data_IF_452270635360
#
_entry.id   IF_452270635360
#
_cell.length_a   1.000
_cell.length_b   1.000
_cell.length_c   1.000
_cell.angle_alpha   90.00
_cell.angle_beta   90.00
_cell.angle_gamma   90.00
#
_symmetry.space_group_name_H-M   'P 1'
#
loop_
_entity.id
_entity.type
_entity.pdbx_description
1 polymer ?
#
# COMPACT_ATOMS: atom_id res chain seq x y z
N UNK A 1 10.84 18.64 15.38
CA UNK A 1 11.39 18.31 13.82
C UNK A 1 10.90 19.85 12.66
N UNK A 2 12.58 20.10 12.44
CA UNK A 2 12.18 20.93 10.70
C UNK A 2 11.67 19.95 9.76
N UNK A 3 10.78 20.05 8.66
CA UNK A 3 10.10 19.10 7.88
C UNK A 3 10.44 20.20 6.46
N UNK A 4 10.38 19.53 5.51
CA UNK A 4 9.83 19.79 3.89
C UNK A 4 9.33 18.71 3.24
N UNK A 5 8.51 19.30 2.30
CA UNK A 5 7.79 18.54 1.13
C UNK A 5 8.25 18.80 -0.48
N UNK A 6 7.96 17.91 -1.00
CA UNK A 6 7.88 18.10 -2.37
C UNK A 6 6.68 17.38 -2.97
N UNK A 7 6.09 17.51 -4.01
CA UNK A 7 4.52 17.19 -3.82
C UNK A 7 4.57 17.16 -5.90
N UNK A 8 4.50 15.70 -6.19
CA UNK A 8 4.66 15.89 -7.67
C UNK A 8 3.98 15.50 -9.06
N UNK A 9 2.73 14.09 -7.81
CA UNK A 9 1.12 13.62 -9.21
C UNK A 9 0.82 14.36 -8.98
N UNK A 10 0.19 14.28 -9.90
CA UNK A 10 -0.96 15.10 -10.78
C UNK A 10 -2.36 15.32 -9.51
N UNK A 11 -2.69 14.37 -8.82
CA UNK A 11 -3.92 13.83 -8.21
C UNK A 11 -3.10 13.47 -6.54
N UNK A 12 -2.36 14.61 -6.05
CA UNK A 12 -2.01 14.62 -4.84
C UNK A 12 -3.59 14.73 -3.25
N UNK A 13 -3.29 13.94 -2.20
CA UNK A 13 -4.38 14.36 -1.24
C UNK A 13 -3.53 14.80 0.10
N UNK A 14 -3.55 15.64 0.64
CA UNK A 14 -2.40 16.26 1.82
C UNK A 14 -2.84 17.05 2.48
N UNK A 15 -2.48 16.83 4.28
CA UNK A 15 -2.74 17.89 4.84
C UNK A 15 -1.83 19.02 5.24
N UNK A 16 -1.87 20.53 5.54
CA UNK A 16 -0.24 20.97 6.16
C UNK A 16 0.64 21.11 5.43
N UNK A 17 0.62 21.14 4.07
CA UNK A 17 1.68 21.06 3.00
C UNK A 17 2.36 22.42 2.58
N UNK A 18 0.77 23.33 2.75
CA UNK A 18 2.02 24.60 2.63
C UNK A 18 2.63 25.47 3.93
N UNK A 19 2.30 24.63 4.72
CA UNK A 19 2.55 25.12 5.81
C UNK A 19 4.38 24.81 5.81
N UNK A 20 4.41 23.52 5.51
CA UNK A 20 6.18 23.20 5.44
C UNK A 20 7.03 23.93 3.95
N UNK A 21 6.13 24.32 3.02
CA UNK A 21 6.23 25.28 1.76
C UNK A 21 6.91 26.77 2.28
N UNK A 22 6.64 27.42 3.57
CA UNK A 22 6.63 28.81 3.44
C UNK A 22 8.38 28.65 4.13
N UNK A 23 8.83 27.22 4.66
CA UNK A 23 10.20 26.90 4.89
C UNK A 23 10.75 27.85 6.50
N UNK A 24 9.97 27.90 7.30
CA UNK A 24 10.26 28.00 8.10
C UNK A 24 11.70 27.58 8.83
N UNK A 25 11.95 28.08 9.84
CA UNK A 25 13.29 27.25 10.42
C UNK A 25 12.72 26.71 12.01
N UNK A 26 11.54 27.12 12.35
CA UNK A 26 11.23 26.37 13.49
C UNK A 26 10.76 24.87 13.51
N UNK A 27 11.27 24.01 14.81
CA UNK A 27 11.18 22.33 14.54
C UNK A 27 9.86 22.22 15.02
N UNK A 28 9.00 22.65 14.34
CA UNK A 28 7.20 22.44 15.14
C UNK A 28 6.63 21.02 14.91
N UNK A 29 7.54 20.29 14.03
CA UNK A 29 6.46 18.99 13.07
C UNK A 29 6.75 18.39 14.29
N UNK A 30 5.43 17.73 14.68
CA UNK A 30 5.08 16.29 15.69
C UNK A 30 5.22 15.18 14.67
N UNK A 31 4.45 15.47 13.83
CA UNK A 31 4.00 13.72 13.24
C UNK A 31 3.74 14.10 11.92
N UNK A 32 4.27 13.06 11.12
CA UNK A 32 3.57 12.76 9.69
C UNK A 32 2.90 11.31 9.51
N UNK A 33 1.60 11.74 9.09
CA UNK A 33 0.60 10.82 8.92
C UNK A 33 0.50 10.10 7.32
N UNK A 34 0.54 8.82 7.01
CA UNK A 34 0.05 7.76 6.04
C UNK A 34 -1.60 7.61 6.06
N UNK A 35 -2.26 7.54 5.08
CA UNK A 35 -2.83 6.82 5.09
C UNK A 35 -3.70 6.13 4.11
N UNK A 36 -4.56 5.22 4.23
CA UNK A 36 -5.70 4.48 3.05
C UNK A 36 -6.57 5.15 2.63
N UNK A 37 -7.77 5.04 2.22
CA UNK A 37 -9.01 5.73 2.12
C UNK A 37 -9.49 6.67 1.16
N UNK A 38 -8.34 6.93 0.33
CA UNK A 38 -8.16 8.37 -0.43
C UNK A 38 -8.11 9.55 0.38
N UNK A 39 -9.57 10.64 -0.26
CA UNK A 39 -9.78 11.78 0.23
C UNK A 39 -10.15 11.87 1.84
N UNK A 40 -11.18 10.61 1.78
CA UNK A 40 -11.82 10.16 3.49
C UNK A 40 -10.64 10.09 4.36
N UNK A 41 -9.48 9.47 4.07
CA UNK A 41 -8.25 9.09 5.03
C UNK A 41 -7.63 10.91 5.41
N UNK A 42 -7.86 11.55 4.67
CA UNK A 42 -7.36 12.90 5.34
C UNK A 42 -7.87 12.91 6.82
N UNK A 43 -8.57 12.88 7.45
CA UNK A 43 -9.07 12.80 8.29
C UNK A 43 -7.81 12.10 9.56
N UNK A 44 -7.38 10.91 9.37
CA UNK A 44 -6.63 10.51 10.02
C UNK A 44 -5.23 11.60 10.38
N UNK A 45 -4.97 12.43 9.58
CA UNK A 45 -3.79 13.37 9.99
C UNK A 45 -4.41 14.51 11.51
N UNK A 46 -5.35 14.97 11.27
CA UNK A 46 -5.93 15.78 12.07
C UNK A 46 -6.10 15.23 13.31
N UNK A 47 -6.69 14.02 13.18
CA UNK A 47 -6.71 13.04 14.24
C UNK A 47 -5.87 12.65 15.17
N UNK A 48 -4.54 12.91 14.55
CA UNK A 48 -3.22 12.59 15.18
C UNK A 48 -3.33 13.84 16.22
N UNK A 49 -2.91 14.79 15.57
CA UNK A 49 -2.74 16.62 16.13
C UNK A 49 -3.71 16.28 17.11
N UNK A 50 -4.99 16.14 17.53
CA UNK A 50 -6.37 16.06 18.72
C UNK A 50 -5.53 14.92 19.48
N UNK A 51 -5.39 13.62 18.93
CA UNK A 51 -4.50 12.63 19.99
C UNK A 51 -3.51 12.80 20.43
N UNK A 52 -2.51 13.65 20.25
CA UNK A 52 -1.13 14.49 20.64
C UNK A 52 -1.80 15.48 21.85
N UNK A 53 -2.80 16.13 21.66
CA UNK A 53 -3.52 17.22 23.04
C UNK A 53 -4.37 16.10 23.83
N UNK A 54 -4.94 15.50 23.22
CA UNK A 54 -5.36 14.53 24.44
C UNK A 54 -4.97 13.83 25.46
N UNK A 55 -3.75 13.08 24.58
CA UNK A 55 -2.60 12.40 25.30
C UNK A 55 -1.65 13.24 26.32
N UNK A 56 -2.16 14.21 25.91
CA UNK A 56 -1.37 15.49 26.86
C UNK A 56 0.22 16.12 25.86
N UNK A 57 0.85 15.33 25.74
CA UNK A 57 1.84 15.77 24.47
C UNK A 57 1.72 17.07 23.72
N UNK A 58 0.94 17.52 23.71
CA UNK A 58 0.72 19.17 23.23
C UNK A 58 -0.07 19.32 24.25
N UNK A 59 -0.01 20.83 24.36
CA UNK A 59 -1.33 21.62 25.37
C UNK A 59 -2.64 22.31 25.09
N UNK A 60 -2.57 22.42 23.44
CA UNK A 60 -3.42 22.83 23.05
C UNK A 60 -3.59 24.87 23.10
N UNK A 61 -2.17 25.47 23.94
CA UNK A 61 -2.13 27.04 23.58
C UNK A 61 -1.65 27.13 22.68
N UNK A 62 -1.48 28.48 22.28
CA UNK A 62 -1.11 28.81 20.92
C UNK A 62 0.63 28.61 20.61
N UNK A 63 1.30 28.87 21.48
CA UNK A 63 2.41 28.08 21.66
C UNK A 63 2.75 27.07 21.46
N UNK A 64 2.36 26.03 22.16
CA UNK A 64 1.92 24.77 21.90
C UNK A 64 0.70 23.84 21.21
N UNK A 65 0.69 24.32 20.05
CA UNK A 65 -0.23 23.59 19.10
C UNK A 65 0.49 22.02 18.31
N UNK A 66 -0.12 21.05 18.31
CA UNK A 66 0.28 20.06 17.67
C UNK A 66 0.10 20.07 16.65
N UNK A 67 1.33 19.78 15.80
CA UNK A 67 1.58 20.06 13.77
C UNK A 67 1.45 18.51 13.23
N UNK A 68 0.61 17.85 12.78
CA UNK A 68 0.35 16.83 12.48
C UNK A 68 0.92 17.53 10.62
N UNK A 69 1.22 16.43 9.57
CA UNK A 69 1.05 17.29 8.19
C UNK A 69 0.99 15.59 7.33
N UNK A 70 0.64 15.31 6.64
CA UNK A 70 0.36 13.41 6.05
C UNK A 70 -0.40 13.30 4.68
N UNK A 71 -0.30 12.38 4.09
CA UNK A 71 -0.89 12.44 2.33
C UNK A 71 -1.99 10.79 3.08
N UNK A 72 -2.43 11.15 1.45
CA UNK A 72 -3.26 9.50 1.43
C UNK A 72 -2.98 8.66 -0.06
N UNK A 73 -3.20 7.48 0.30
CA UNK A 73 -3.37 7.07 -1.33
C UNK A 73 -4.78 6.44 -1.68
N UNK A 74 -4.71 6.16 -3.00
CA UNK A 74 -6.48 5.53 -2.73
C UNK A 74 -6.24 4.12 -2.73
N UNK A 75 -6.94 3.18 -1.88
CA UNK A 75 -7.11 2.08 -2.10
C UNK A 75 -8.46 1.36 -2.07
N UNK A 76 -9.56 2.06 -2.55
CA UNK A 76 -10.75 1.74 -2.33
C UNK A 76 -11.49 0.80 -3.61
N UNK A 77 -10.06 -0.24 -4.34
CA UNK A 77 -10.30 -0.36 -5.53
C UNK A 77 -11.47 -2.47 -5.27
N UNK A 78 -10.65 -2.68 -6.25
CA UNK A 78 -11.35 -4.51 -6.19
C UNK A 78 -11.00 -5.31 -5.79
N UNK A 79 -10.19 -4.88 -4.74
CA UNK A 79 -9.25 -5.92 -3.86
C UNK A 79 -9.91 -5.95 -2.88
N UNK A 80 -10.59 -4.69 -2.05
CA UNK A 80 -11.62 -4.80 -1.23
C UNK A 80 -13.14 -4.82 -1.17
N UNK A 81 -13.68 -5.53 -0.57
CA UNK A 81 -14.98 -5.86 -0.36
C UNK A 81 -16.04 -4.95 0.63
N UNK A 82 -15.05 -3.88 0.84
CA UNK A 82 -16.16 -3.26 2.09
C UNK A 82 -15.44 -1.74 2.22
N UNK A 83 -16.38 -0.55 2.52
CA UNK A 83 -16.16 0.56 2.16
C UNK A 83 -15.14 1.91 3.84
N UNK A 84 -15.31 1.00 4.32
CA UNK A 84 -14.50 1.47 5.39
C UNK A 84 -13.38 2.05 4.98
N UNK A 85 -12.77 3.52 5.74
CA UNK A 85 -12.19 4.20 6.01
C UNK A 85 -10.71 4.37 6.64
N UNK A 86 -10.07 4.33 7.04
CA UNK A 86 -9.29 5.43 8.29
C UNK A 86 -9.84 6.25 9.29
N UNK A 87 -10.28 6.64 9.93
CA UNK A 87 -11.45 6.82 10.55
C UNK A 87 -10.02 7.76 12.09
N UNK A 88 -11.13 8.88 12.89
CA UNK A 88 -10.47 9.24 14.08
C UNK A 88 -9.61 8.25 14.98
N UNK A 89 -10.42 7.11 15.22
CA UNK A 89 -10.41 5.63 16.30
C UNK A 89 -8.94 4.95 15.40
N UNK A 90 -9.23 4.71 14.43
CA UNK A 90 -7.71 4.05 13.57
C UNK A 90 -6.63 4.92 13.83
N UNK A 91 -6.75 6.34 13.67
CA UNK A 91 -5.88 6.93 13.49
C UNK A 91 -5.06 7.23 14.84
N UNK A 92 -5.97 7.61 16.01
CA UNK A 92 -5.22 7.52 17.15
C UNK A 92 -4.92 6.24 18.36
N UNK A 93 -5.28 4.71 17.56
CA UNK A 93 -5.08 3.61 17.79
C UNK A 93 -3.49 3.62 17.10
N UNK A 94 -3.46 4.03 15.72
CA UNK A 94 -2.05 4.25 14.86
C UNK A 94 -0.95 4.54 15.89
N UNK A 95 -1.04 6.39 16.55
CA UNK A 95 -0.28 6.89 17.01
C UNK A 95 0.12 6.42 18.42
N UNK A 96 -0.49 5.47 18.81
CA UNK A 96 -0.71 5.12 20.28
C UNK A 96 0.08 3.74 19.96
N UNK A 97 0.11 2.98 19.23
CA UNK A 97 0.40 1.98 18.89
C UNK A 97 2.07 1.78 18.23
N UNK A 98 2.58 3.03 17.80
CA UNK A 98 3.88 3.82 17.39
C UNK A 98 5.04 3.23 18.41
N UNK A 99 6.07 2.38 17.54
CA UNK A 99 7.28 2.05 19.03
C UNK A 99 8.47 2.51 18.60
N UNK A 100 9.74 3.26 18.93
CA UNK A 100 10.92 3.44 18.85
C UNK A 100 11.75 2.62 17.66
N UNK A 101 11.86 2.85 17.21
CA UNK A 101 12.85 1.47 16.37
C UNK A 101 12.53 0.47 15.54
N UNK A 102 10.79 0.58 15.40
CA UNK A 102 9.52 -0.57 14.92
C UNK A 102 8.71 -0.17 13.53
N UNK A 103 9.18 -0.35 12.46
CA UNK A 103 8.21 -0.18 11.31
C UNK A 103 7.66 -1.70 10.48
N UNK A 104 6.43 -1.87 10.82
CA UNK A 104 6.27 -3.03 10.08
C UNK A 104 6.15 -3.13 8.97
N UNK A 105 6.57 -4.38 7.65
CA UNK A 105 6.93 -4.15 6.47
C UNK A 105 5.77 -4.80 5.78
N UNK A 106 5.55 -4.19 4.38
CA UNK A 106 4.19 -4.98 3.25
C UNK A 106 3.17 -4.37 4.06
N UNK A 107 1.72 -5.12 3.89
CA UNK A 107 0.27 -5.07 4.08
C UNK A 107 -0.13 -4.46 5.72
N UNK A 108 0.65 -3.70 5.74
CA UNK A 108 0.29 -2.76 7.58
C UNK A 108 -0.26 -1.55 7.27
N UNK A 109 -0.76 -1.24 8.43
CA UNK A 109 -0.98 0.62 7.81
C UNK A 109 -1.82 0.93 6.72
N UNK A 110 -0.85 2.02 6.13
CA UNK A 110 -1.30 2.45 5.29
C UNK A 110 -1.44 1.45 3.61
N UNK A 111 -0.09 0.87 3.77
CA UNK A 111 0.33 0.12 2.85
C UNK A 111 -1.23 -1.60 2.88
N UNK A 112 -1.77 -1.64 3.53
CA UNK A 112 -2.53 -2.61 3.71
C UNK A 112 -3.36 -3.39 2.45
N UNK A 113 -3.52 -2.49 1.64
CA UNK A 113 -4.52 -2.58 0.57
C UNK A 113 -3.84 -2.32 -0.68
N UNK A 114 -2.29 -1.51 -0.42
CA UNK A 114 -2.06 -0.97 -1.61
C UNK A 114 -1.60 -2.00 -3.03
N UNK A 115 -1.32 -1.33 -4.16
CA UNK A 115 -1.08 -2.28 -5.13
C UNK A 115 0.25 -1.50 -5.97
N UNK A 116 0.57 -2.23 -7.03
CA UNK A 116 1.64 -1.47 -7.61
C UNK A 116 1.76 -2.30 -9.10
N UNK A 117 1.90 -1.39 -10.32
CA UNK A 117 1.98 -1.82 -11.91
C UNK A 117 0.52 -1.72 -12.63
N UNK A 118 0.06 -1.05 -11.65
CA UNK A 118 -1.36 -1.12 -12.37
C UNK A 118 -1.67 -0.68 -14.12
N UNK A 119 -0.94 0.45 -14.74
CA UNK A 119 -0.25 0.39 -16.32
C UNK A 119 -0.45 -0.60 -17.06
N UNK A 120 0.58 -1.42 -16.61
CA UNK A 120 0.74 -2.47 -16.99
C UNK A 120 0.07 -4.06 -16.89
N UNK A 121 -1.20 -4.06 -15.98
CA UNK A 121 -1.82 -5.02 -15.93
C UNK A 121 -1.12 -5.88 -14.31
N UNK A 122 0.16 -5.46 -14.00
CA UNK A 122 0.79 -6.25 -13.18
C UNK A 122 -0.15 -6.71 -11.68
N UNK A 123 -0.77 -5.35 -11.17
CA UNK A 123 -1.48 -5.51 -10.19
C UNK A 123 -1.00 -6.29 -9.34
N UNK A 124 0.55 -6.35 -8.87
CA UNK A 124 0.83 -7.06 -7.64
C UNK A 124 0.74 -6.56 -6.30
N UNK A 125 0.67 -7.05 -5.59
CA UNK A 125 0.38 -6.68 -4.02
C UNK A 125 2.01 -5.96 -3.66
N UNK A 126 1.31 -4.68 -2.90
CA UNK A 126 2.55 -3.90 -2.56
C UNK A 126 1.94 -3.51 -1.24
N UNK A 127 2.56 -2.91 -0.65
CA UNK A 127 2.31 -2.07 0.79
C UNK A 127 3.69 -1.07 1.43
N UNK A 128 3.48 -0.93 2.63
CA UNK A 128 4.39 0.09 3.13
C UNK A 128 6.35 -0.75 3.25
N UNK A 129 6.87 0.26 2.99
CA UNK A 129 8.48 -0.19 3.03
C UNK A 129 9.04 0.67 4.06
N UNK A 130 10.46 0.03 4.76
CA UNK A 130 10.99 1.29 5.67
C UNK A 130 12.87 0.53 5.10
N UNK A 131 13.42 1.44 5.48
CA UNK A 131 14.82 1.09 5.32
C UNK A 131 15.70 1.64 5.95
N UNK A 132 17.06 1.71 6.80
CA UNK A 132 17.84 2.66 7.53
C UNK A 132 19.60 2.40 7.10
N UNK A 133 20.31 3.23 7.37
CA UNK A 133 21.67 3.48 7.04
C UNK A 133 22.45 4.21 8.77
N UNK A 134 22.91 4.12 8.90
CA UNK A 134 24.20 4.70 9.68
C UNK A 134 25.49 5.40 9.02
N UNK A 135 26.13 6.40 8.66
CA UNK A 135 27.37 6.41 8.23
C UNK A 135 28.28 7.29 8.84
N UNK A 136 28.86 6.76 10.30
CA UNK A 136 29.21 7.31 11.74
C UNK A 136 28.70 7.77 11.86
N UNK A 137 27.95 9.34 12.29
CA UNK A 137 27.00 9.61 13.16
C UNK A 137 25.37 10.27 12.94
N UNK A 138 25.62 10.12 11.22
CA UNK A 138 24.63 10.23 10.56
C UNK A 138 23.73 8.96 10.39
N UNK A 139 22.36 9.27 10.52
CA UNK A 139 21.64 8.54 10.34
C UNK A 139 20.60 8.90 9.62
N UNK A 140 20.44 7.90 8.92
CA UNK A 140 19.23 8.31 7.30
C UNK A 140 17.98 7.20 7.72
N UNK A 141 16.81 7.11 7.65
CA UNK A 141 15.44 6.66 7.63
C UNK A 141 14.66 6.77 6.29
N UNK A 142 14.19 5.66 5.82
CA UNK A 142 13.08 6.24 4.65
C UNK A 142 12.39 5.18 5.19
N UNK A 143 10.86 6.04 4.87
CA UNK A 143 9.69 4.98 4.95
C UNK A 143 8.94 5.71 3.76
N UNK A 144 7.91 4.43 2.87
CA UNK A 144 7.16 4.68 1.87
C UNK A 144 6.13 3.83 1.88
N UNK A 145 4.92 4.13 1.07
CA UNK A 145 3.93 3.14 1.14
C UNK A 145 3.33 2.70 -0.48
N UNK A 146 3.81 2.60 -1.20
CA UNK A 146 3.57 1.86 -2.56
C UNK A 146 2.58 1.86 -3.28
N UNK A 147 1.56 3.19 -3.56
CA UNK A 147 0.19 2.11 -4.34
C UNK A 147 0.62 3.46 -5.99
N UNK A 148 1.82 2.60 -6.93
CA UNK A 148 2.29 3.44 -7.76
C UNK A 148 1.05 2.56 -8.97
N UNK A 149 1.59 3.93 -9.84
CA UNK A 149 0.81 3.56 -11.01
C UNK A 149 1.61 2.55 -12.11
N UNK A 150 3.08 3.00 -11.83
CA UNK A 150 3.92 2.07 -12.61
C UNK A 150 4.43 1.09 -11.86
N UNK A 151 5.25 0.03 -12.12
CA UNK A 151 6.05 -0.98 -11.11
C UNK A 151 7.34 -0.52 -10.59
N UNK A 152 7.33 -1.57 -9.39
CA UNK A 152 8.51 -1.12 -8.72
C UNK A 152 9.79 -2.01 -9.53
N UNK A 153 10.52 -1.45 -9.87
CA UNK A 153 11.77 -1.88 -10.29
C UNK A 153 12.88 -2.30 -9.43
N UNK A 154 13.68 -3.49 -9.41
CA UNK A 154 15.05 -3.61 -8.80
C UNK A 154 16.47 -2.90 -9.47
N UNK A 155 17.00 -2.98 -8.80
CA UNK A 155 18.51 -2.08 -9.49
C UNK A 155 18.82 -2.72 -10.78
N UNK A 156 19.14 -4.02 -10.81
CA UNK A 156 19.18 -5.09 -12.16
C UNK A 156 18.24 -4.47 -13.12
N UNK A 157 17.42 -3.33 -12.97
CA UNK A 157 15.96 -3.02 -14.32
C UNK A 157 14.91 -3.95 -14.26
N UNK A 158 14.73 -4.82 -13.36
CA UNK A 158 13.59 -5.70 -13.37
C UNK A 158 13.02 -5.62 -12.72
N UNK A 159 11.53 -6.29 -12.89
CA UNK A 159 10.09 -5.58 -12.60
C UNK A 159 10.07 -6.84 -11.19
N UNK A 160 10.00 -5.71 -9.94
CA UNK A 160 10.37 -6.92 -8.63
C UNK A 160 9.21 -7.41 -8.35
N UNK A 161 8.02 -7.30 -8.54
CA UNK A 161 6.93 -8.29 -8.45
C UNK A 161 5.97 -8.06 -9.71
N UNK A 162 4.82 -8.74 -10.05
CA UNK A 162 3.99 -8.53 -10.90
C UNK A 162 3.19 -10.19 -11.44
N UNK A 163 1.68 -10.02 -11.05
CA UNK A 163 1.02 -11.05 -11.98
C UNK A 163 1.33 -10.89 -13.19
N UNK A 164 2.24 -11.23 -13.98
CA UNK A 164 2.31 -11.52 -15.47
C UNK A 164 1.58 -12.47 -16.32
N UNK A 165 1.27 -12.19 -17.72
CA UNK A 165 0.84 -12.67 -18.94
C UNK A 165 1.47 -14.13 -19.47
N UNK A 166 0.62 -15.11 -19.65
CA UNK A 166 1.23 -16.34 -19.83
C UNK A 166 2.71 -16.24 -20.66
N UNK A 167 2.49 -14.97 -21.72
CA UNK A 167 3.48 -14.75 -22.99
C UNK A 167 4.92 -13.74 -22.22
N UNK A 168 4.89 -13.92 -20.91
CA UNK A 168 5.80 -12.48 -20.70
C UNK A 168 6.89 -13.52 -19.84
N UNK A 169 7.89 -12.72 -20.48
CA UNK A 169 9.35 -13.29 -20.43
C UNK A 169 9.54 -13.67 -18.59
N UNK A 170 9.89 -14.72 -18.07
CA UNK A 170 10.47 -14.68 -16.01
C UNK A 170 11.19 -13.51 -15.82
N UNK A 171 11.85 -13.19 -16.66
CA UNK A 171 13.06 -12.28 -16.41
C UNK A 171 12.12 -10.27 -17.12
N UNK A 172 11.56 -10.17 -16.61
CA UNK A 172 10.60 -9.09 -17.12
C UNK A 172 11.48 -7.90 -16.44
N UNK A 173 12.02 -6.87 -17.63
CA UNK A 173 12.37 -5.71 -17.70
C UNK A 173 11.71 -4.66 -17.46
N UNK A 174 11.39 -3.44 -16.68
CA UNK A 174 10.69 -2.70 -16.50
C UNK A 174 11.23 -1.37 -17.91
N UNK A 175 12.49 -1.57 -18.42
CA UNK A 175 12.89 -1.30 -19.53
C UNK A 175 11.89 -1.64 -21.16
N UNK A 176 11.58 -2.52 -20.93
CA UNK A 176 11.32 -3.25 -22.27
C UNK A 176 9.68 -3.21 -21.77
N UNK A 177 8.79 -3.06 -20.69
CA UNK A 177 7.67 -2.85 -20.57
C UNK A 177 7.94 -1.29 -21.12
N UNK A 178 7.96 0.06 -21.15
CA UNK A 178 8.33 1.17 -21.28
C UNK A 178 8.21 1.63 -22.41
N UNK A 179 9.30 0.81 -23.31
CA UNK A 179 10.01 1.12 -24.79
C UNK A 179 9.04 0.43 -25.94
N UNK A 180 8.35 -0.70 -25.23
CA UNK A 180 7.34 -1.36 -25.83
C UNK A 180 5.60 -0.96 -25.66
N UNK A 181 5.32 0.37 -24.80
CA UNK A 181 4.25 1.38 -24.91
C UNK A 181 4.20 1.57 -26.12
N UNK A 182 2.92 1.93 -26.53
CA UNK A 182 1.74 1.44 -25.59
C UNK A 182 1.17 -0.14 -25.88
N UNK A 183 2.10 -1.39 -26.86
CA UNK A 183 1.48 -2.02 -27.35
C UNK A 183 1.64 -3.22 -25.88
N UNK A 184 2.34 -2.83 -24.92
CA UNK A 184 2.73 -3.36 -23.45
C UNK A 184 1.52 -3.32 -22.49
N UNK A 185 0.78 -2.33 -22.65
CA UNK A 185 -0.61 -2.39 -22.14
C UNK A 185 -1.61 -2.62 -23.36
N UNK A 186 -2.12 -4.37 -22.74
CA UNK A 186 -3.44 -4.36 -23.26
C UNK A 186 -4.37 -4.48 -22.86
N UNK A 187 -5.50 -4.55 -23.72
CA UNK A 187 -6.83 -4.10 -23.78
C UNK A 187 -7.13 -4.71 -22.16
N UNK A 188 -8.24 -4.68 -21.11
CA UNK A 188 -9.04 -5.28 -20.37
C UNK A 188 -7.89 -5.38 -18.76
N UNK A 189 -6.75 -4.69 -18.79
CA UNK A 189 -5.57 -4.94 -18.07
C UNK A 189 -5.33 -3.98 -16.54
N UNK A 190 -7.05 -2.83 -16.87
CA UNK A 190 -6.84 -1.71 -15.62
C UNK A 190 -7.28 -3.11 -14.35
N UNK A 191 -6.81 -2.56 -12.87
CA UNK A 191 -7.09 -3.19 -12.03
C UNK A 191 -9.10 -2.72 -11.76
N UNK A 192 -9.63 -2.92 -12.61
CA UNK A 192 -10.86 -2.21 -12.67
C UNK A 192 -11.71 -2.91 -13.51
N UNK A 193 -12.39 -3.88 -13.37
CA UNK A 193 -13.61 -4.66 -14.13
C UNK A 193 -13.66 -4.02 -14.91
N UNK A 194 -14.04 -2.39 -15.35
CA UNK A 194 -14.64 -1.51 -16.56
C UNK A 194 -13.74 -0.47 -16.94
N UNK A 195 -13.91 -0.05 -18.10
CA UNK A 195 -13.23 1.01 -18.19
C UNK A 195 -13.26 2.77 -18.12
N UNK A 196 -14.24 2.15 -17.10
CA UNK A 196 -14.71 4.08 -16.54
C UNK A 196 -13.77 4.09 -15.18
N UNK A 197 -13.44 3.13 -14.53
CA UNK A 197 -12.50 3.33 -13.07
C UNK A 197 -11.54 4.42 -13.75
N UNK A 198 -11.52 5.42 -13.21
CA UNK A 198 -10.26 6.76 -12.93
C UNK A 198 -9.16 5.90 -12.10
N UNK A 199 -7.79 5.33 -12.93
CA UNK A 199 -6.45 5.14 -12.19
C UNK A 199 -6.25 6.26 -11.31
N UNK A 200 -6.84 6.31 -9.91
CA UNK A 200 -5.69 6.66 -8.94
C UNK A 200 -4.57 6.35 -8.25
N UNK A 201 -3.55 6.34 -8.43
CA UNK A 201 -2.57 6.03 -7.69
C UNK A 201 -1.74 6.64 -6.97
N UNK A 202 -0.61 6.20 -5.78
CA UNK A 202 0.12 7.49 -5.40
C UNK A 202 0.78 6.26 -4.43
N UNK A 203 2.24 7.19 -3.92
CA UNK A 203 2.99 6.77 -3.37
C UNK A 203 3.56 7.94 -2.50
N UNK A 204 3.26 7.99 -1.68
CA UNK A 204 3.56 8.96 0.28
C UNK A 204 4.58 8.06 0.95
N UNK A 205 5.66 8.86 0.81
CA UNK A 205 7.34 8.99 1.57
C UNK A 205 7.87 9.80 2.28
N UNK A 206 8.44 9.57 3.27
CA UNK A 206 9.12 9.70 4.17
C UNK A 206 10.81 9.73 4.27
N UNK A 207 11.69 10.67 4.43
CA UNK A 207 12.81 10.66 4.62
C UNK A 207 13.33 11.43 6.11
N UNK A 208 14.07 10.70 6.63
CA UNK A 208 14.29 11.47 8.14
C UNK A 208 16.16 11.21 7.92
N UNK A 209 16.38 12.31 8.90
CA UNK A 209 17.55 12.41 8.97
C UNK A 209 17.64 13.24 10.69
N UNK A 210 19.19 12.74 11.22
CA UNK A 210 19.58 13.33 12.35
C UNK A 210 20.37 14.41 12.36
N UNK A 211 20.78 14.94 11.14
CA UNK A 211 21.82 15.84 10.75
C UNK A 211 20.81 17.22 10.32
N UNK A 212 21.78 18.44 11.14
CA UNK A 212 20.76 19.67 11.13
C UNK A 212 21.35 20.30 9.71
N UNK A 213 19.59 20.96 9.73
CA UNK A 213 19.62 21.31 7.92
C UNK A 213 19.04 22.41 8.08
N UNK A 214 19.31 23.78 7.32
CA UNK A 214 18.63 24.93 6.80
C UNK A 214 17.32 24.31 6.53
N UNK A 215 15.98 25.12 6.11
CA UNK A 215 14.90 24.81 5.00
C UNK A 215 15.06 24.26 3.87
N UNK A 216 16.24 25.61 3.29
CA UNK A 216 16.63 25.10 1.85
C UNK A 216 17.45 24.06 2.14
N UNK A 217 18.14 23.42 2.25
CA UNK A 217 19.17 22.15 2.37
C UNK A 217 18.05 20.82 2.41
N UNK A 218 16.90 21.25 3.55
CA UNK A 218 15.69 19.92 3.65
C UNK A 218 15.11 19.99 2.49
N UNK A 219 14.98 21.33 1.87
CA UNK A 219 14.04 21.25 0.77
C UNK A 219 15.05 21.12 -0.62
N UNK A 220 16.20 20.90 -0.74
CA UNK A 220 16.78 20.48 -1.72
C UNK A 220 16.55 19.10 -1.55
N UNK A 221 16.88 18.51 -0.13
CA UNK A 221 17.06 16.88 -0.07
C UNK A 221 15.44 16.09 -0.48
N UNK A 222 14.46 16.69 -0.08
CA UNK A 222 13.33 16.40 -0.48
C UNK A 222 13.19 16.23 -1.96
N UNK A 223 13.46 17.08 -2.77
CA UNK A 223 13.34 17.15 -4.30
C UNK A 223 14.52 16.26 -4.61
N UNK A 224 15.57 15.91 -3.99
CA UNK A 224 16.65 15.25 -4.93
C UNK A 224 15.99 13.78 -4.61
N UNK A 225 15.76 13.31 -2.99
CA UNK A 225 15.26 11.98 -2.94
C UNK A 225 13.99 11.43 -3.83
N UNK A 226 13.23 12.93 -3.80
CA UNK A 226 11.77 12.67 -4.34
C UNK A 226 12.17 11.92 -5.99
N UNK A 227 13.11 12.44 -6.58
CA UNK A 227 13.68 12.80 -8.36
C UNK A 227 14.07 11.12 -8.15
N UNK A 228 15.24 10.70 -7.09
CA UNK A 228 15.42 9.49 -7.13
C UNK A 228 14.66 8.45 -7.14
N UNK A 229 13.08 8.37 -6.56
CA UNK A 229 12.23 7.14 -6.83
C UNK A 229 11.98 6.77 -8.12
N UNK A 230 12.26 7.85 -9.05
CA UNK A 230 12.13 7.27 -10.77
C UNK A 230 12.51 6.16 -10.94
N UNK A 231 13.87 6.16 -10.25
CA UNK A 231 14.86 4.71 -10.56
C UNK A 231 13.77 3.81 -10.29
N UNK A 232 13.24 3.44 -8.88
CA UNK A 232 12.65 2.10 -8.61
C UNK A 232 11.21 2.21 -9.20
N UNK A 233 10.53 3.31 -9.03
CA UNK A 233 9.30 3.55 -9.73
C UNK A 233 9.13 3.84 -10.73
N UNK A 234 8.31 2.83 -12.09
CA UNK A 234 8.39 3.32 -13.24
C UNK A 234 7.28 2.96 -14.09
N UNK A 235 6.45 3.91 -14.67
CA UNK A 235 6.34 5.83 -14.55
C UNK A 235 6.33 5.89 -13.09
N UNK A 236 6.45 7.26 -13.03
CA UNK A 236 6.43 7.82 -11.51
C UNK A 236 6.18 9.22 -11.97
N UNK A 237 5.65 9.82 -10.75
CA UNK A 237 4.99 11.39 -10.78
C UNK A 237 4.40 11.64 -12.08
N UNK A 238 3.26 10.70 -12.42
CA UNK A 238 2.57 10.80 -13.66
C UNK A 238 1.46 11.33 -13.00
N UNK A 239 0.65 12.22 -13.96
CA UNK A 239 -0.80 12.93 -13.68
C UNK A 239 -2.08 12.05 -12.85
N UNK A 240 -1.98 10.74 -12.67
CA UNK A 240 -2.63 9.53 -12.17
C UNK A 240 -2.32 9.23 -10.48
N UNK A 241 -1.29 9.49 -10.95
CA UNK A 241 -0.12 9.29 -9.15
C UNK A 241 -0.68 11.09 -8.42
N UNK A 242 -0.55 10.38 -6.63
CA UNK A 242 -0.63 11.46 -6.03
C UNK A 242 0.51 11.92 -5.07
N UNK A 243 1.84 11.39 -6.17
CA UNK A 243 2.99 10.86 -5.20
C UNK A 243 3.42 12.12 -4.45
N UNK A 244 3.97 11.91 -3.01
CA UNK A 244 4.37 13.14 -1.77
C UNK A 244 5.72 12.03 -1.45
N UNK A 245 6.65 13.65 -1.22
CA UNK A 245 7.67 13.33 -0.15
C UNK A 245 7.70 14.09 1.10
N UNK A 246 7.96 13.76 1.85
CA UNK A 246 8.21 14.85 3.62
C UNK A 246 9.56 14.27 3.97
N UNK A 247 10.71 15.46 3.67
CA UNK A 247 11.52 14.95 3.99
C UNK A 247 11.52 15.70 5.83
N UNK A 248 12.71 15.36 6.63
CA UNK A 248 12.68 15.51 8.17
C UNK A 248 14.15 16.11 8.83
N UNK A 249 14.09 16.46 9.18
CA UNK A 249 15.40 16.63 10.15
C UNK A 249 15.25 16.63 11.81
N UNK A 250 15.95 16.21 12.39
CA UNK A 250 15.63 15.59 13.65
C UNK A 250 16.80 17.41 14.59
N UNK A 251 17.81 17.43 13.66
CA UNK A 251 18.71 18.49 14.44
C UNK A 251 19.41 18.18 15.23
N UNK A 252 19.48 16.81 16.08
CA UNK A 252 20.37 16.11 16.64
C UNK A 252 21.61 16.27 16.59
N UNK A 253 22.29 15.92 15.70
CA UNK A 253 23.44 16.00 15.29
C UNK A 253 24.14 17.48 14.14
N UNK A 254 24.44 18.20 15.05
CA UNK A 254 24.56 19.86 15.10
C UNK A 254 26.33 19.91 15.05
N UNK A 255 27.35 19.13 15.24
CA UNK A 255 28.56 19.55 14.89
C UNK A 255 29.30 18.89 13.68
N UNK A 256 29.34 20.06 13.00
CA UNK A 256 29.92 20.18 11.50
C UNK A 256 30.92 19.29 10.94
N UNK A 257 31.49 18.63 11.79
CA UNK A 257 32.77 17.78 11.41
C UNK A 257 32.49 16.35 11.18
N UNK A 258 31.16 16.00 12.02
CA UNK A 258 30.37 15.15 12.03
C UNK A 258 29.19 14.65 10.55
N UNK A 259 29.05 15.79 10.10
CA UNK A 259 28.21 15.88 9.30
C UNK A 259 28.32 15.92 7.81
N UNK A 260 27.55 15.29 6.86
CA UNK A 260 27.81 14.76 5.87
C UNK A 260 27.51 16.21 4.72
N UNK A 261 28.33 16.49 3.31
CA UNK A 261 27.74 17.05 2.67
C UNK A 261 26.57 17.13 2.00
N UNK A 262 25.32 18.13 1.99
CA UNK A 262 24.34 18.04 1.40
C UNK A 262 24.16 16.77 -0.29
N UNK A 263 24.90 16.99 -0.63
CA UNK A 263 24.60 16.15 -1.73
C UNK A 263 25.15 14.84 -1.37
N UNK A 264 26.07 14.43 -0.91
CA UNK A 264 26.32 12.99 -0.30
C UNK A 264 25.22 12.23 0.43
N UNK A 265 24.37 13.12 1.54
CA UNK A 265 23.36 13.11 2.07
C UNK A 265 22.30 12.54 1.27
N UNK A 266 21.80 13.49 0.45
CA UNK A 266 20.82 13.35 -0.40
C UNK A 266 21.03 11.86 -1.78
N UNK A 267 22.47 11.30 -1.77
CA UNK A 267 22.45 10.19 -2.90
C UNK A 267 22.57 9.66 -1.45
N UNK A 268 22.83 9.29 -0.30
CA UNK A 268 22.68 8.05 0.22
C UNK A 268 20.94 7.77 1.01
N UNK A 269 20.20 8.81 0.91
CA UNK A 269 18.46 9.16 1.18
C UNK A 269 18.23 8.85 0.34
N UNK A 270 18.58 8.74 -1.37
CA UNK A 270 18.51 8.11 -2.49
C UNK A 270 18.53 6.76 -2.70
N UNK A 271 19.12 6.12 -2.28
CA UNK A 271 19.51 4.67 -1.95
C UNK A 271 18.69 4.20 -0.67
N UNK A 272 18.84 4.79 0.36
CA UNK A 272 17.73 4.32 1.16
C UNK A 272 16.23 3.92 1.02
N UNK A 273 15.95 5.40 0.10
CA UNK A 273 14.40 5.48 -0.33
C UNK A 273 14.27 3.93 -1.17
N UNK A 274 14.69 3.63 -2.04
CA UNK A 274 15.18 2.62 -2.78
C UNK A 274 15.10 1.62 -2.63
N UNK A 275 15.71 1.20 -0.92
CA UNK A 275 15.54 0.06 -0.47
C UNK A 275 14.46 -0.32 0.82
N UNK A 276 13.77 1.18 0.61
CA UNK A 276 12.68 1.24 1.37
C UNK A 276 11.22 0.82 0.29
N UNK A 277 11.83 0.91 -0.99
CA UNK A 277 10.73 0.82 -1.74
C UNK A 277 10.44 -0.64 -2.54
N UNK A 278 11.94 -1.48 -2.21
CA UNK A 278 11.84 -3.07 -2.42
C UNK A 278 11.23 -3.40 -1.45
N UNK A 279 11.79 -3.18 -0.44
CA UNK A 279 10.95 -3.60 1.23
C UNK A 279 9.61 -3.43 0.85
N UNK A 280 9.11 -2.17 0.52
CA UNK A 280 7.52 -2.15 0.51
C UNK A 280 6.47 -3.52 -0.70
N UNK A 281 7.66 -3.59 -1.24
CA UNK A 281 7.02 -5.26 -1.70
C UNK A 281 7.26 -6.74 -1.62
N UNK A 282 5.83 -7.26 -0.21
CA UNK A 282 6.14 -8.99 0.06
C UNK A 282 6.16 -9.70 -1.09
N UNK A 283 6.34 -10.82 -1.12
CA UNK A 283 6.40 -12.09 -1.75
C UNK A 283 4.95 -12.36 -2.04
N UNK A 284 4.45 -12.28 -3.01
CA UNK A 284 3.41 -12.64 -3.94
C UNK A 284 2.54 -13.66 -3.37
N UNK A 285 1.77 -14.19 -3.08
CA UNK A 285 0.98 -15.24 -3.07
C UNK A 285 1.27 -15.95 -4.42
N UNK A 286 1.27 -17.10 -3.95
CA UNK A 286 1.83 -17.92 -5.14
C UNK A 286 0.20 -19.00 -5.17
N UNK A 287 0.06 -18.84 -6.28
CA UNK A 287 -1.02 -20.10 -6.73
C UNK A 287 -1.12 -20.87 -6.13
N UNK A 288 -2.14 -21.83 -5.17
CA UNK A 288 -1.77 -23.25 -4.55
C UNK A 288 -1.35 -24.48 -5.61
N UNK A 289 -0.56 -25.01 -5.85
CA UNK A 289 -0.64 -26.34 -6.71
C UNK A 289 -1.35 -27.00 -5.82
N UNK A 290 -2.72 -27.61 -6.48
CA UNK A 290 -3.49 -28.91 -6.04
C UNK A 290 -2.72 -30.26 -5.71
N UNK A 291 -2.01 -30.51 -4.20
CA UNK A 291 -1.25 -31.77 -3.93
C UNK A 291 -2.80 -32.75 -4.36
N UNK A 292 -3.02 -33.64 -5.11
CA UNK A 292 -3.19 -34.66 -5.60
C UNK A 292 -4.91 -34.38 -5.54
N UNK A 293 -5.70 -34.06 -6.29
CA UNK A 293 -7.16 -33.41 -6.00
C UNK A 293 -8.08 -34.36 -5.02
N UNK A 294 -7.95 -33.58 -3.40
CA UNK A 294 -8.62 -34.55 -2.00
C UNK A 294 -10.21 -34.69 -2.88
N UNK A 295 -10.30 -35.64 -2.91
CA UNK A 295 -11.88 -36.06 -2.78
C UNK A 295 -12.30 -35.86 -1.76
N UNK A 296 -13.50 -34.61 -1.48
CA UNK A 296 -14.24 -34.24 0.00
C UNK A 296 -15.17 -35.27 -0.48
N UNK A 297 -15.36 -35.75 0.79
CA UNK A 297 -17.32 -36.19 0.40
C UNK A 297 -18.51 -34.86 0.50
N UNK A 298 -18.99 -35.54 -0.33
CA UNK A 298 -20.40 -34.62 -0.39
C UNK A 298 -21.15 -33.58 0.52
N UNK A 299 -21.33 -34.40 1.69
CA UNK A 299 -21.76 -34.04 2.90
C UNK A 299 -21.00 -32.71 3.73
N UNK A 300 -19.37 -33.10 3.78
CA UNK A 300 -18.56 -31.34 3.87
C UNK A 300 -18.81 -30.46 2.86
N UNK A 301 -19.00 -30.77 1.56
CA UNK A 301 -19.12 -29.48 0.33
C UNK A 301 -20.46 -29.10 0.88
N UNK A 302 -21.32 -30.01 1.33
CA UNK A 302 -22.66 -29.30 1.52
C UNK A 302 -22.59 -28.58 2.93
N UNK A 303 -21.75 -28.71 3.77
CA UNK A 303 -21.91 -28.23 5.10
C UNK A 303 -21.56 -26.65 4.83
N UNK A 304 -20.19 -26.48 3.42
CA UNK A 304 -19.42 -25.15 3.28
C UNK A 304 -20.52 -24.51 2.52
N UNK A 305 -21.76 -24.92 1.64
CA UNK A 305 -22.63 -23.85 1.09
C UNK A 305 -23.51 -23.06 2.12
N UNK A 306 -23.38 -21.99 1.40
CA UNK A 306 -24.43 -20.91 1.65
C UNK A 306 -23.74 -19.45 1.11
N UNK A 307 -24.65 -18.42 2.38
CA UNK A 307 -24.09 -16.95 1.47
C UNK A 307 -23.55 -16.26 2.74
N UNK A 308 -22.24 -16.00 1.98
CA UNK A 308 -21.05 -15.39 2.58
C UNK A 308 -21.30 -14.11 2.61
N UNK A 309 -21.70 -12.62 3.73
CA UNK A 309 -21.81 -11.90 2.98
C UNK A 309 -20.61 -11.19 4.22
N UNK A 310 -19.51 -10.32 3.16
CA UNK A 310 -18.80 -9.16 3.46
C UNK A 310 -18.94 -8.13 3.55
N UNK A 311 -19.90 -7.57 2.93
CA UNK A 311 -20.42 -5.87 3.00
C UNK A 311 -21.75 -5.64 2.70
N UNK A 312 -22.58 -4.90 2.55
CA UNK A 312 -23.70 -4.78 2.45
C UNK A 312 -24.13 -4.79 0.84
N UNK A 313 -22.20 -4.75 0.09
CA UNK A 313 -22.52 -4.86 -1.84
C UNK A 313 -21.92 -6.06 -2.47
N UNK A 314 -21.32 -6.64 -1.39
CA UNK A 314 -20.11 -7.97 -1.88
C UNK A 314 -21.55 -9.06 -0.82
N UNK A 315 -21.76 -10.05 -1.21
CA UNK A 315 -21.75 -11.78 -0.42
C UNK A 315 -21.68 -12.71 -2.04
N UNK A 316 -21.08 -13.48 -1.27
CA UNK A 316 -20.59 -15.10 -1.92
C UNK A 316 -21.50 -15.60 -1.90
N UNK A 317 -22.14 -16.33 -2.77
CA UNK A 317 -22.83 -17.36 -2.56
C UNK A 317 -22.48 -19.16 -2.92
N UNK A 318 -21.65 -19.60 -2.10
CA UNK A 318 -21.41 -20.91 -2.35
C UNK A 318 -22.27 -22.01 -2.64
N UNK A 319 -22.25 -22.87 -3.29
CA UNK A 319 -23.52 -23.76 -3.80
C UNK A 319 -22.63 -25.80 -4.01
N UNK A 320 -22.83 -26.43 -3.40
CA UNK A 320 -22.37 -27.70 -3.32
C UNK A 320 -23.21 -29.00 -4.58
N UNK A 321 -22.59 -29.14 -5.61
CA UNK A 321 -23.04 -30.32 -6.62
C UNK A 321 -22.57 -31.38 -6.80
N UNK A 322 -22.32 -32.19 -5.92
CA UNK A 322 -22.04 -33.41 -5.55
C UNK A 322 -20.76 -33.62 -5.11
N UNK A 323 -19.38 -33.68 -5.92
CA UNK A 323 -17.81 -33.60 -5.52
C UNK A 323 -17.50 -32.19 -5.77
N UNK A 324 -18.51 -31.21 -6.06
CA UNK A 324 -17.83 -30.35 -6.56
C UNK A 324 -18.22 -28.60 -5.72
N UNK A 325 -17.87 -27.57 -5.52
CA UNK A 325 -18.03 -26.59 -4.70
C UNK A 325 -18.14 -25.36 -6.26
N UNK A 326 -19.30 -24.28 -6.21
CA UNK A 326 -19.56 -23.24 -6.59
C UNK A 326 -19.57 -22.34 -6.06
N UNK A 327 -18.73 -21.22 -6.25
CA UNK A 327 -19.60 -19.36 -5.82
C UNK A 327 -19.55 -18.54 -6.92
N UNK A 328 -20.71 -17.65 -6.63
CA UNK A 328 -20.83 -16.78 -7.21
C UNK A 328 -21.44 -15.80 -6.38
N UNK A 329 -20.76 -14.24 -7.03
CA UNK A 329 -21.22 -13.00 -6.43
C UNK A 329 -22.76 -12.80 -6.58
N UNK A 330 -23.28 -12.39 -5.25
CA UNK A 330 -24.48 -11.96 -5.70
C UNK A 330 -24.43 -10.73 -4.76
N UNK A 331 -23.49 -9.89 -5.05
CA UNK A 331 -24.14 -8.45 -4.42
C UNK A 331 -23.93 -7.93 -5.45
N UNK A 332 -23.93 -5.90 -4.78
CA UNK A 332 -23.61 -5.37 -6.17
C UNK A 332 -22.40 -5.28 -7.02
N UNK A 333 -21.14 -5.86 -6.40
CA UNK A 333 -20.21 -5.90 -7.06
C UNK A 333 -19.45 -7.76 -6.73
N UNK A 334 -18.28 -7.80 -7.99
CA UNK A 334 -17.66 -9.28 -7.95
C UNK A 334 -16.65 -9.11 -6.56
N UNK A 335 -16.76 -10.33 -6.18
CA UNK A 335 -15.56 -10.67 -4.79
C UNK A 335 -14.15 -11.13 -5.62
N UNK A 336 -13.44 -10.12 -5.95
CA UNK A 336 -12.27 -10.67 -7.04
C UNK A 336 -12.10 -11.36 -8.39
N UNK A 337 -12.13 -13.03 -8.33
CA UNK A 337 -12.54 -13.86 -9.42
C UNK A 337 -13.42 -14.07 -9.87
N UNK A 338 -14.52 -13.92 -8.41
CA UNK A 338 -15.75 -14.82 -9.01
C UNK A 338 -16.61 -13.74 -8.80
N UNK A 339 -17.01 -13.74 -10.28
CA UNK A 339 -18.26 -12.75 -10.33
C UNK A 339 -19.54 -12.71 -10.26
N UNK A 340 -20.76 -11.87 -10.95
CA UNK A 340 -21.77 -12.13 -10.74
C UNK A 340 -22.28 -12.89 -12.06
N UNK A 341 -21.74 -13.03 -13.17
CA UNK A 341 -22.37 -13.21 -14.34
C UNK A 341 -22.59 -15.21 -14.65
N UNK A 342 -21.33 -15.85 -14.34
CA UNK A 342 -21.90 -16.98 -14.63
C UNK A 342 -20.58 -17.53 -12.75
N UNK A 343 -21.30 -18.61 -12.46
CA UNK A 343 -20.71 -19.72 -11.56
C UNK A 343 -19.11 -19.91 -11.68
N UNK A 344 -18.51 -19.80 -10.50
CA UNK A 344 -17.29 -19.97 -10.21
C UNK A 344 -16.95 -21.56 -9.78
N UNK A 345 -16.01 -22.11 -10.43
CA UNK A 345 -15.94 -23.65 -9.83
C UNK A 345 -14.52 -23.22 -8.85
N UNK A 346 -15.13 -23.74 -7.58
CA UNK A 346 -13.87 -24.00 -6.59
C UNK A 346 -12.85 -25.07 -6.70
N UNK A 347 -11.93 -25.24 -6.83
CA UNK A 347 -10.86 -26.31 -6.70
C UNK A 347 -10.23 -26.39 -5.52
N UNK A 348 -10.69 -27.79 -5.03
CA UNK A 348 -10.12 -27.89 -3.62
C UNK A 348 -8.45 -28.51 -3.27
N UNK A 349 -8.26 -27.59 -2.43
CA UNK A 349 -6.50 -27.24 -2.10
C UNK A 349 -6.06 -28.24 -0.60
N UNK A 350 -7.49 -28.52 0.54
CA UNK A 350 -7.47 -29.13 1.28
C UNK A 350 -8.84 -29.16 1.76
N UNK A 351 -9.26 -29.73 3.12
CA UNK A 351 -10.49 -29.62 3.34
C UNK A 351 -11.29 -28.43 3.39
N UNK A 352 -10.53 -27.70 3.83
CA UNK A 352 -11.01 -26.00 4.13
C UNK A 352 -10.52 -25.38 3.65
N UNK A 353 -9.43 -25.14 2.55
CA UNK A 353 -8.88 -24.59 1.22
C UNK A 353 -9.42 -25.04 0.45
N UNK A 354 -9.58 -23.46 -0.76
CA UNK A 354 -10.35 -23.64 -2.28
C UNK A 354 -9.20 -22.86 -2.61
N UNK A 355 -9.32 -22.68 -4.12
CA UNK A 355 -8.67 -21.92 -5.07
C UNK A 355 -9.65 -21.83 -6.41
N UNK A 356 -9.62 -20.07 -6.74
CA UNK A 356 -10.30 -20.03 -8.41
C UNK A 356 -8.59 -20.02 -9.10
N UNK A 357 -8.31 -20.94 -9.96
CA UNK A 357 -6.97 -20.11 -10.95
C UNK A 357 -6.99 -19.57 -11.78
N UNK A 358 -6.30 -18.62 -12.19
CA UNK A 358 -6.46 -17.56 -12.82
C UNK A 358 -4.66 -16.55 -13.21
N UNK A 359 -5.19 -15.78 -14.03
CA UNK A 359 -3.71 -14.80 -13.70
C UNK A 359 -3.71 -14.00 -12.30
N UNK A 360 -4.27 -13.88 -11.64
CA UNK A 360 -4.44 -13.11 -10.32
C UNK A 360 -5.54 -14.29 -9.00
N UNK A 361 -4.38 -15.60 -8.79
CA UNK A 361 -5.47 -16.57 -8.00
C UNK A 361 -5.91 -15.55 -6.92
N UNK A 362 -7.15 -16.96 -6.61
CA UNK A 362 -7.73 -16.62 -5.27
C UNK A 362 -7.90 -17.65 -4.59
N UNK A 363 -7.40 -17.27 -3.06
CA UNK A 363 -7.51 -17.90 -1.89
C UNK A 363 -8.88 -18.16 -1.35
N UNK A 364 -9.62 -19.43 -1.14
CA UNK A 364 -10.91 -19.47 -0.73
C UNK A 364 -10.17 -20.18 1.02
N UNK A 365 -10.31 -19.87 2.20
CA UNK A 365 -10.44 -20.77 3.34
C UNK A 365 -11.99 -20.54 4.26
N UNK A 366 -12.59 -21.07 4.20
CA UNK A 366 -13.66 -21.81 5.15
C UNK A 366 -13.34 -22.18 6.47
N UNK A 367 -13.65 -20.95 7.46
CA UNK A 367 -13.24 -21.39 8.95
C UNK A 367 -14.39 -22.06 9.92
N UNK A 368 -14.12 -21.95 11.11
CA UNK A 368 -15.34 -22.50 11.86
C UNK A 368 -15.92 -21.14 12.11
N UNK A 369 -17.50 -21.53 12.95
CA UNK A 369 -18.85 -20.68 13.10
C UNK A 369 -19.31 -19.84 11.54
N UNK A 370 -18.70 -20.64 10.33
CA UNK A 370 -19.43 -20.03 9.10
C UNK A 370 -18.64 -19.00 8.78
N UNK A 371 -17.09 -19.16 8.75
CA UNK A 371 -16.92 -18.21 8.23
C UNK A 371 -15.82 -18.24 6.71
N UNK A 372 -16.02 -17.28 6.27
CA UNK A 372 -14.92 -17.14 4.76
C UNK A 372 -14.42 -16.73 5.07
N UNK A 373 -12.57 -16.92 4.32
CA UNK A 373 -11.57 -15.92 4.29
C UNK A 373 -11.51 -15.97 3.19
N UNK A 374 -11.41 -14.61 2.01
CA UNK A 374 -10.85 -14.66 1.18
C UNK A 374 -9.28 -13.64 1.07
N UNK A 375 -8.28 -14.91 0.32
CA UNK A 375 -6.94 -14.58 0.44
C UNK A 375 -6.44 -14.57 2.01
N UNK A 376 -6.39 -15.68 2.78
CA UNK A 376 -6.19 -15.77 3.67
C UNK A 376 -4.67 -15.10 4.25
N UNK A 377 -4.53 -14.68 5.14
CA UNK A 377 -3.21 -13.82 5.62
C UNK A 377 -3.22 -12.44 5.38
N UNK A 378 -2.22 -11.57 5.12
CA UNK A 378 -1.80 -9.97 5.39
C UNK A 378 -3.29 -9.33 4.78
N UNK A 379 -3.66 -10.01 3.39
CA UNK A 379 -4.61 -9.28 2.73
C UNK A 379 -5.69 -10.17 2.62
N UNK A 380 -6.31 -10.58 3.95
CA UNK A 380 -7.55 -11.14 4.28
C UNK A 380 -8.61 -10.31 3.96
N UNK A 381 -9.71 -10.83 3.54
CA UNK A 381 -10.85 -10.76 3.20
C UNK A 381 -11.98 -11.61 4.51
N UNK A 382 -12.65 -11.11 5.65
CA UNK A 382 -13.85 -11.96 6.13
C UNK A 382 -15.22 -11.92 6.26
N UNK A 383 -15.95 -13.05 5.81
CA UNK A 383 -17.17 -12.83 5.15
C UNK A 383 -17.90 -13.69 5.86
N UNK A 384 -19.16 -13.49 6.43
CA UNK A 384 -19.93 -14.33 7.76
C UNK A 384 -20.72 -14.52 6.53
N UNK A 385 -21.27 -15.94 7.29
CA UNK A 385 -22.32 -16.94 6.73
C UNK A 385 -23.46 -16.46 7.06
N UNK A 386 -24.77 -15.95 6.09
CA UNK A 386 -26.25 -15.58 6.73
C UNK A 386 -27.01 -16.89 7.33
N UNK A 387 -27.63 -16.29 8.48
CA UNK A 387 -28.02 -17.66 9.14
C UNK A 387 -27.78 -18.78 9.70
N UNK A 388 -26.25 -18.60 10.42
CA UNK A 388 -25.42 -19.00 11.29
C UNK A 388 -25.64 -19.18 12.59
#
# INVERSE_FOLDING_TARGET
SLAAVDVRGGGPGTVNTDYLRLGYDAPELDAVVFAGGSWYGLEATTAVASALKEDGVRGGHWDNIALSVGAIIYDLGGRRLNELVPDKRLAQAALRAAKPGVFPLGAQGAGRLAVTGSLFGCNAFSGQGGAFRQIGEVKVAAFVVVNALGVVTTRDGKVAACYGDKGWPKDLSTAALLAGYPASRKPGWTGAPNADAPARNTTVSLVVTNQKLKPAELQRLAIQVHSSMGRALQPFATEFDGDVLYAVSTGELADEAAMLPTVDLGVIGGEVMWDAILASVPDQPKPATPAAKPVLPADTLAALAGDYVFSPFVTVKVTAEGDTLFAQATGARDAFAIGKEERTELKPVSATDFMVPGRYPLTLRFGESGRLVLNPGHWQQLGTRQGG
#
